data_IF_620427964455
#
_entry.id   IF_620427964455
#
_cell.length_a   1.000
_cell.length_b   1.000
_cell.length_c   1.000
_cell.angle_alpha   90.00
_cell.angle_beta   90.00
_cell.angle_gamma   90.00
#
_symmetry.space_group_name_H-M   'P 1'
#
loop_
_entity.id
_entity.type
_entity.pdbx_description
1 polymer ?
#
# COMPACT_ATOMS: atom_id res chain seq x y z
N UNK A 1 8.40 17.54 11.45
CA UNK A 1 8.48 17.79 10.03
C UNK A 1 6.51 17.01 9.44
N UNK A 2 6.26 17.69 9.10
CA UNK A 2 4.94 17.20 8.63
C UNK A 2 5.30 16.65 6.88
N UNK A 3 5.97 15.31 6.95
CA UNK A 3 5.90 14.65 5.99
C UNK A 3 4.87 15.25 4.58
N UNK A 4 3.72 15.08 4.53
CA UNK A 4 2.39 15.51 4.53
C UNK A 4 2.63 16.50 3.49
N UNK A 5 3.02 17.16 3.93
CA UNK A 5 3.20 19.04 2.92
C UNK A 5 3.73 18.56 2.01
N UNK A 6 5.11 17.96 2.35
CA UNK A 6 6.39 17.61 1.10
C UNK A 6 6.07 16.87 0.10
N UNK A 7 5.32 15.58 0.37
CA UNK A 7 4.59 14.79 -0.69
C UNK A 7 3.88 15.57 -1.96
N UNK A 8 2.46 15.95 -0.92
CA UNK A 8 1.74 16.69 -2.02
C UNK A 8 2.37 18.09 -3.56
N UNK A 9 3.53 18.75 -2.63
CA UNK A 9 4.19 19.56 -3.22
C UNK A 9 5.37 19.16 -4.44
N UNK A 10 5.92 17.73 -3.89
CA UNK A 10 6.53 17.10 -4.74
C UNK A 10 6.05 16.32 -6.17
N UNK A 11 4.63 15.62 -6.18
CA UNK A 11 4.20 14.86 -6.96
C UNK A 11 3.30 16.53 -7.92
N UNK A 12 2.81 17.60 -7.27
CA UNK A 12 2.60 18.82 -8.07
C UNK A 12 3.69 19.15 -9.22
N UNK A 13 5.13 19.22 -8.51
CA UNK A 13 6.10 19.87 -9.23
C UNK A 13 6.34 19.13 -10.12
N UNK A 14 6.42 17.80 -10.38
CA UNK A 14 6.52 16.96 -11.16
C UNK A 14 5.52 16.79 -12.32
N UNK A 15 3.98 17.26 -11.95
CA UNK A 15 3.02 17.22 -13.31
C UNK A 15 3.16 18.88 -13.85
N UNK A 16 3.51 19.35 -13.64
CA UNK A 16 4.22 20.19 -14.14
C UNK A 16 5.20 19.92 -15.85
N UNK A 17 5.77 19.19 -15.52
CA UNK A 17 6.59 18.22 -16.61
C UNK A 17 5.87 16.63 -17.27
N UNK A 18 4.78 17.10 -17.03
CA UNK A 18 3.83 15.65 -17.29
C UNK A 18 2.70 16.35 -18.35
N UNK A 19 2.83 17.01 -19.45
CA UNK A 19 1.69 17.36 -20.26
C UNK A 19 0.64 16.68 -20.74
N UNK A 20 0.86 15.06 -20.64
CA UNK A 20 -0.15 13.88 -20.76
C UNK A 20 -0.82 13.47 -19.82
N UNK A 21 -0.36 14.58 -18.52
CA UNK A 21 -1.89 13.91 -17.45
C UNK A 21 -2.95 14.92 -17.55
N UNK A 22 -4.02 14.29 -17.75
CA UNK A 22 -5.37 15.25 -18.09
C UNK A 22 -6.05 15.33 -16.72
N UNK A 23 -5.80 14.30 -15.83
CA UNK A 23 -6.53 14.83 -14.41
C UNK A 23 -6.26 13.99 -13.28
N UNK A 24 -5.98 14.98 -12.34
CA UNK A 24 -5.51 14.34 -11.08
C UNK A 24 -6.53 14.67 -9.82
N UNK A 25 -6.35 13.03 -9.45
CA UNK A 25 -7.79 12.65 -8.31
C UNK A 25 -6.99 13.29 -6.95
N UNK A 26 -7.69 13.82 -6.38
CA UNK A 26 -7.06 14.25 -5.12
C UNK A 26 -8.23 13.63 -3.68
N UNK A 27 -7.25 12.99 -3.02
CA UNK A 27 -8.31 12.08 -1.37
C UNK A 27 -7.93 13.79 -0.63
N UNK A 28 -8.95 13.90 -0.19
CA UNK A 28 -9.11 15.00 1.29
C UNK A 28 -9.09 14.41 2.53
N UNK A 29 -7.68 13.69 3.09
CA UNK A 29 -7.56 13.50 4.10
C UNK A 29 -7.61 14.44 5.57
N UNK A 30 -6.86 15.19 5.25
CA UNK A 30 -6.16 15.78 6.33
C UNK A 30 -7.31 17.21 6.43
N UNK A 31 -7.91 17.26 5.39
CA UNK A 31 -8.52 18.70 5.28
C UNK A 31 -7.85 19.81 5.68
N UNK A 32 -6.64 19.95 4.53
CA UNK A 32 -5.72 21.24 4.67
C UNK A 32 -5.80 21.82 3.30
N UNK A 33 -5.73 23.30 3.66
CA UNK A 33 -5.76 23.84 1.90
C UNK A 33 -4.25 23.14 1.13
N UNK A 34 -4.93 23.34 0.17
CA UNK A 34 -3.85 22.52 -0.90
C UNK A 34 -3.32 23.40 -2.55
N UNK A 35 -2.84 23.83 -2.79
CA UNK A 35 -2.43 24.40 -3.94
C UNK A 35 -3.48 23.78 -5.27
N UNK A 36 -4.22 24.39 -6.09
CA UNK A 36 -4.98 23.84 -6.58
C UNK A 36 -5.01 24.38 -8.66
N UNK A 37 -5.23 23.85 -8.98
CA UNK A 37 -5.32 24.01 -10.70
C UNK A 37 -6.85 23.30 -10.77
N UNK A 38 -7.74 23.91 -11.03
CA UNK A 38 -8.88 23.91 -11.80
C UNK A 38 -9.07 23.08 -12.87
N UNK A 39 -8.24 23.05 -14.26
CA UNK A 39 -8.25 22.51 -15.37
C UNK A 39 -8.47 20.96 -15.23
N UNK A 40 -7.51 20.37 -14.08
CA UNK A 40 -6.93 19.21 -13.75
C UNK A 40 -6.75 18.70 -12.67
N UNK A 41 -7.12 19.20 -11.26
CA UNK A 41 -7.43 18.70 -10.60
C UNK A 41 -8.96 18.48 -9.58
N UNK A 42 -9.48 17.27 -9.56
CA UNK A 42 -10.66 16.97 -8.76
C UNK A 42 -10.63 15.97 -7.42
N UNK A 43 -11.75 16.45 -6.87
CA UNK A 43 -12.26 15.91 -5.60
C UNK A 43 -12.19 14.22 -5.82
N UNK A 44 -11.35 13.29 -4.93
CA UNK A 44 -12.02 11.96 -5.18
C UNK A 44 -13.51 12.13 -5.04
N UNK A 45 -14.10 12.22 -3.60
CA UNK A 45 -15.38 12.42 -2.82
C UNK A 45 -16.46 13.34 -4.26
N UNK A 46 -15.85 13.93 -4.86
CA UNK A 46 -17.41 14.84 -5.58
C UNK A 46 -17.13 13.93 -6.90
N UNK A 47 -16.06 13.62 -7.42
CA UNK A 47 -15.96 12.03 -9.03
C UNK A 47 -17.00 10.78 -8.91
N UNK A 48 -16.79 10.42 -7.14
CA UNK A 48 -17.64 9.02 -7.45
C UNK A 48 -19.18 9.83 -6.71
N UNK A 49 -19.76 10.98 -6.33
CA UNK A 49 -20.86 10.49 -6.26
C UNK A 49 -21.98 10.09 -6.81
N UNK A 50 -21.85 10.10 -8.43
CA UNK A 50 -22.86 9.68 -9.38
C UNK A 50 -22.46 8.59 -10.06
N UNK A 51 -21.44 7.89 -9.80
CA UNK A 51 -20.83 6.56 -10.12
C UNK A 51 -21.44 5.43 -9.66
N UNK A 52 -21.51 3.95 -10.37
CA UNK A 52 -22.07 3.34 -9.83
C UNK A 52 -21.04 2.57 -8.87
N UNK A 53 -21.59 1.86 -7.79
CA UNK A 53 -20.85 0.92 -6.90
C UNK A 53 -20.99 -0.33 -7.43
N UNK A 54 -21.35 -0.81 -8.55
CA UNK A 54 -21.15 -1.95 -9.08
C UNK A 54 -19.99 -2.11 -9.94
N UNK A 55 -18.62 -2.27 -10.58
CA UNK A 55 -18.20 -2.60 -10.96
C UNK A 55 -17.51 -3.41 -11.53
N UNK A 56 -18.12 -4.60 -12.48
CA UNK A 56 -17.32 -5.63 -12.93
C UNK A 56 -15.70 -5.92 -13.16
N UNK A 57 -15.18 -6.83 -12.26
CA UNK A 57 -13.88 -6.95 -12.87
C UNK A 57 -13.70 -7.67 -14.22
N UNK A 58 -12.60 -6.79 -15.05
CA UNK A 58 -12.27 -7.17 -16.27
C UNK A 58 -11.61 -8.73 -16.57
N UNK A 59 -12.24 -8.95 -17.40
CA UNK A 59 -11.54 -10.61 -17.91
C UNK A 59 -10.16 -10.31 -18.08
N UNK A 60 -8.85 -11.08 -17.58
CA UNK A 60 -7.21 -11.03 -18.10
C UNK A 60 -6.83 -12.06 -17.96
N UNK A 61 -5.71 -12.99 -18.96
CA UNK A 61 -5.37 -13.68 -19.09
C UNK A 61 -4.16 -13.51 -18.09
N UNK A 62 -3.29 -14.50 -17.90
CA UNK A 62 -2.12 -15.23 -16.66
C UNK A 62 -1.31 -14.16 -17.20
N UNK A 63 -0.67 -13.93 -18.47
CA UNK A 63 0.25 -12.85 -18.75
C UNK A 63 0.29 -11.65 -18.88
N UNK A 64 -1.07 -11.24 -18.93
CA UNK A 64 -1.11 -9.31 -19.19
C UNK A 64 -0.73 -9.37 -18.22
N UNK A 65 -0.45 -7.90 -18.57
CA UNK A 65 0.82 -7.04 -17.40
C UNK A 65 -0.25 -7.00 -16.31
N UNK A 66 0.19 -6.77 -15.25
CA UNK A 66 -0.69 -6.46 -14.09
C UNK A 66 0.02 -4.95 -13.53
N UNK A 67 1.51 -4.86 -13.72
CA UNK A 67 1.98 -3.46 -12.31
C UNK A 67 3.45 -3.59 -13.24
N UNK A 68 4.02 -2.75 -13.35
CA UNK A 68 5.44 -2.47 -13.44
C UNK A 68 6.44 -1.32 -12.15
N UNK A 69 6.81 -2.47 -11.51
CA UNK A 69 7.87 -1.66 -10.29
C UNK A 69 9.08 -1.71 -10.45
N UNK A 70 10.06 -0.40 -10.50
CA UNK A 70 11.12 -0.13 -10.56
C UNK A 70 11.83 -0.32 -9.46
N UNK A 71 12.79 -1.48 -10.05
CA UNK A 71 13.89 -1.40 -8.22
C UNK A 71 14.80 -0.50 -8.64
N UNK A 72 15.78 0.05 -7.27
CA UNK A 72 17.17 0.93 -7.64
C UNK A 72 17.99 0.32 -8.42
N UNK A 73 17.89 -0.87 -9.15
CA UNK A 73 19.34 -1.55 -9.83
C UNK A 73 20.28 -1.25 -9.05
N UNK A 74 21.49 -2.56 -9.55
CA UNK A 74 22.98 -2.63 -8.99
C UNK A 74 24.24 -1.64 -9.83
N UNK A 75 23.50 -0.84 -10.91
CA UNK A 75 24.17 -0.51 -11.80
C UNK A 75 23.78 1.17 -11.80
N UNK A 76 22.70 1.63 -10.96
CA UNK A 76 22.25 3.07 -10.41
C UNK A 76 21.48 3.58 -11.47
N UNK A 77 20.85 2.82 -12.56
CA UNK A 77 19.56 3.38 -13.50
C UNK A 77 18.76 2.28 -12.78
N UNK A 78 17.37 2.68 -12.60
CA UNK A 78 16.78 2.09 -12.40
C UNK A 78 15.75 1.09 -12.96
N UNK A 79 15.18 -0.15 -13.38
CA UNK A 79 14.85 -1.25 -13.62
C UNK A 79 13.44 -1.71 -13.62
N UNK A 80 12.51 -1.47 -14.27
CA UNK A 80 11.44 -1.74 -14.28
C UNK A 80 11.18 -3.25 -14.44
N UNK A 81 10.35 -4.01 -13.41
CA UNK A 81 9.84 -5.06 -13.47
C UNK A 81 8.56 -5.32 -13.95
N UNK A 82 8.37 -5.84 -15.42
CA UNK A 82 6.84 -5.85 -15.29
C UNK A 82 6.45 -7.47 -14.48
N UNK A 83 4.87 -7.54 -13.72
CA UNK A 83 4.81 -8.32 -13.50
C UNK A 83 3.36 -8.97 -13.90
N UNK A 84 2.93 -9.99 -14.30
CA UNK A 84 2.06 -10.41 -14.93
C UNK A 84 0.71 -10.80 -13.65
N UNK A 85 -0.53 -10.72 -14.32
CA UNK A 85 -1.47 -11.16 -14.02
C UNK A 85 -1.24 -12.70 -12.96
N UNK A 86 -1.54 -13.24 -13.68
CA UNK A 86 -1.78 -15.06 -13.14
C UNK A 86 -0.13 -15.10 -12.06
N UNK A 87 0.83 -15.08 -12.55
CA UNK A 87 1.89 -15.10 -12.03
C UNK A 87 2.38 -14.68 -10.68
N UNK A 88 2.15 -12.98 -10.45
CA UNK A 88 2.26 -12.36 -9.27
C UNK A 88 1.18 -13.12 -8.37
N UNK A 89 -0.23 -12.92 -8.75
CA UNK A 89 -1.09 -13.60 -7.79
C UNK A 89 -1.26 -15.34 -7.12
N UNK A 90 -0.40 -16.05 -8.14
CA UNK A 90 0.29 -17.40 -7.59
C UNK A 90 0.97 -17.07 -6.65
N UNK A 91 1.90 -16.72 -7.18
CA UNK A 91 3.11 -16.29 -5.77
C UNK A 91 2.46 -15.94 -5.19
N UNK A 92 1.96 -14.64 -4.52
CA UNK A 92 1.65 -14.12 -3.43
C UNK A 92 0.92 -14.52 -2.86
N UNK A 93 -0.43 -15.56 -3.34
CA UNK A 93 -1.50 -16.08 -2.77
C UNK A 93 -0.25 -17.36 -2.23
N UNK A 94 0.30 -18.44 -3.13
CA UNK A 94 1.23 -19.49 -2.22
C UNK A 94 1.74 -19.24 -1.35
N UNK A 95 2.79 -17.98 -1.74
CA UNK A 95 4.05 -17.35 -0.55
C UNK A 95 3.26 -17.45 0.61
N UNK A 96 2.26 -16.47 0.87
CA UNK A 96 1.50 -15.92 2.20
C UNK A 96 0.90 -17.39 3.18
N UNK A 97 0.31 -18.00 2.36
CA UNK A 97 -0.35 -19.24 2.94
C UNK A 97 0.82 -19.94 3.05
N UNK A 98 2.30 -20.44 2.90
CA UNK A 98 2.96 -21.54 2.70
C UNK A 98 3.79 -20.83 3.88
N UNK A 99 4.52 -19.92 3.83
CA UNK A 99 5.55 -19.61 4.36
C UNK A 99 5.42 -18.63 5.73
N UNK A 100 3.81 -18.08 5.81
CA UNK A 100 3.37 -17.43 6.85
C UNK A 100 2.57 -18.66 7.44
N UNK A 101 2.49 -19.67 6.92
CA UNK A 101 1.31 -21.04 7.74
C UNK A 101 0.29 -20.45 8.35
N UNK A 102 -0.40 -19.41 6.82
CA UNK A 102 -1.86 -18.85 7.04
C UNK A 102 -2.82 -20.15 7.37
N UNK A 103 -3.67 -20.20 8.30
CA UNK A 103 -4.82 -20.97 8.48
C UNK A 103 -5.92 -20.21 8.47
N UNK A 104 -7.05 -20.71 8.12
CA UNK A 104 -8.59 -20.17 8.04
C UNK A 104 -8.71 -19.60 9.56
N UNK A 105 -9.49 -18.20 9.54
CA UNK A 105 -9.56 -17.39 10.74
C UNK A 105 -8.45 -16.90 11.74
N UNK A 106 -6.85 -17.21 10.85
CA UNK A 106 -5.83 -16.36 11.44
C UNK A 106 -5.85 -14.56 11.29
N UNK A 107 -5.45 -13.94 12.05
CA UNK A 107 -5.59 -12.63 11.99
C UNK A 107 -4.69 -12.24 11.35
N UNK A 108 -3.95 -12.18 10.42
CA UNK A 108 -2.46 -11.59 10.19
C UNK A 108 -2.21 -10.32 9.58
N UNK A 109 -1.41 -9.56 10.64
CA UNK A 109 -0.80 -8.20 9.92
C UNK A 109 0.60 -8.20 9.55
N UNK A 110 0.49 -6.99 8.01
CA UNK A 110 1.65 -6.67 7.53
C UNK A 110 2.04 -5.12 7.51
N UNK A 111 2.74 -4.71 8.48
CA UNK A 111 3.03 -3.34 8.41
C UNK A 111 3.93 -2.76 7.27
N UNK A 112 4.10 -3.36 6.26
CA UNK A 112 4.87 -2.78 5.47
C UNK A 112 4.25 -1.68 4.67
N UNK A 113 4.90 -0.75 4.04
CA UNK A 113 4.80 0.62 3.58
C UNK A 113 3.67 0.25 2.34
N UNK A 114 2.36 0.66 2.01
CA UNK A 114 1.73 0.15 0.53
C UNK A 114 2.22 0.72 -0.29
N UNK A 115 3.36 1.47 -0.56
CA UNK A 115 4.23 1.95 -1.53
C UNK A 115 5.57 0.93 -1.66
N UNK A 116 5.54 -0.09 -1.29
CA UNK A 116 6.77 -0.86 -1.53
C UNK A 116 6.00 -2.16 -2.07
N UNK A 117 6.86 -3.34 -2.72
CA UNK A 117 6.21 -4.67 -3.45
C UNK A 117 5.98 -5.23 -2.02
N UNK A 118 6.68 -5.32 -0.67
CA UNK A 118 6.24 -6.14 0.21
C UNK A 118 4.68 -5.67 0.53
N UNK A 119 4.46 -4.34 0.82
CA UNK A 119 3.27 -3.70 0.89
C UNK A 119 1.80 -4.34 0.02
N UNK A 120 2.31 -4.52 -1.79
CA UNK A 120 1.50 -4.94 -2.27
C UNK A 120 1.10 -6.25 -2.45
N UNK A 121 2.25 -7.03 -2.20
CA UNK A 121 2.60 -8.92 -2.19
C UNK A 121 1.49 -9.08 -0.77
N UNK A 122 1.72 -8.57 0.40
CA UNK A 122 1.32 -9.18 1.79
C UNK A 122 0.33 -8.01 2.90
N UNK A 123 0.20 -7.12 1.75
CA UNK A 123 -1.14 -6.63 2.59
C UNK A 123 -2.08 -6.62 1.83
N UNK A 124 -2.44 -6.64 0.83
CA UNK A 124 -3.25 -6.72 -0.66
C UNK A 124 -3.36 -8.37 -1.00
N UNK A 125 -2.09 -8.07 -2.38
CA UNK A 125 -2.19 -9.30 -3.10
C UNK A 125 -2.79 -10.65 -2.16
N UNK A 126 -1.94 -10.88 -1.46
CA UNK A 126 -1.68 -12.64 -0.71
C UNK A 126 -2.24 -13.16 0.08
N UNK A 127 -2.43 -11.88 1.07
CA UNK A 127 -3.68 -12.03 2.28
C UNK A 127 -4.63 -12.37 1.36
N UNK A 128 -5.78 -10.79 0.70
CA UNK A 128 -6.94 -11.26 -0.10
C UNK A 128 -7.29 -12.43 -0.88
N UNK A 129 -6.19 -12.78 -1.57
CA UNK A 129 -6.43 -14.19 -2.40
C UNK A 129 -7.06 -15.00 -1.56
N UNK A 130 -6.20 -15.72 -0.42
CA UNK A 130 -6.48 -16.59 0.54
C UNK A 130 -7.23 -16.04 1.29
N UNK A 131 -8.82 -15.41 1.38
CA UNK A 131 -9.43 -14.39 2.24
C UNK A 131 -9.47 -14.17 3.74
N UNK A 132 -7.80 -14.08 3.69
CA UNK A 132 -7.58 -13.97 4.84
C UNK A 132 -8.07 -12.59 5.63
N UNK A 133 -8.60 -12.47 6.99
CA UNK A 133 -8.41 -10.95 7.81
C UNK A 133 -7.04 -10.58 8.15
N UNK A 134 -6.95 -9.56 7.51
CA UNK A 134 -5.86 -8.58 7.87
C UNK A 134 -6.22 -7.15 8.41
N UNK A 135 -4.95 -6.99 8.80
CA UNK A 135 -5.05 -5.21 9.86
C UNK A 135 -4.29 -4.22 8.73
N UNK A 136 -4.93 -3.47 8.41
CA UNK A 136 -4.33 -2.28 8.05
C UNK A 136 -4.23 -1.11 9.43
N UNK A 137 -3.04 -0.93 9.45
CA UNK A 137 -2.94 0.12 10.38
C UNK A 137 -2.21 1.40 9.82
N UNK A 138 -2.84 2.67 9.87
CA UNK A 138 -2.41 3.66 9.09
C UNK A 138 -1.58 4.32 10.70
N UNK A 139 -0.59 4.91 11.13
CA UNK A 139 0.32 5.05 11.99
C UNK A 139 2.18 4.70 12.07
N UNK A 140 2.36 5.36 13.08
CA UNK A 140 3.92 4.59 13.29
C UNK A 140 4.31 3.97 14.43
N UNK A 141 5.14 3.10 14.31
CA UNK A 141 5.58 1.97 15.28
C UNK A 141 5.07 2.90 17.30
N UNK A 142 6.11 3.85 17.05
CA UNK A 142 6.30 4.30 18.25
C UNK A 142 5.45 5.66 18.77
N UNK A 143 4.37 5.84 18.37
CA UNK A 143 3.22 6.92 18.67
C UNK A 143 2.28 6.14 18.95
N UNK A 144 1.83 6.33 20.35
CA UNK A 144 1.83 7.45 21.18
C UNK A 144 3.20 7.02 22.07
N UNK A 145 3.60 5.54 21.96
CA UNK A 145 4.44 5.25 22.65
C UNK A 145 4.92 4.03 21.70
N UNK A 146 6.05 3.41 22.37
CA UNK A 146 6.78 2.12 21.55
C UNK A 146 6.13 1.14 21.93
N UNK A 147 5.31 0.89 22.53
CA UNK A 147 4.77 -0.34 22.99
C UNK A 147 3.02 -0.58 22.01
N UNK A 148 2.94 0.45 20.92
CA UNK A 148 1.67 0.75 19.98
C UNK A 148 1.40 -0.65 19.48
N UNK A 149 2.20 -1.32 18.73
CA UNK A 149 2.37 -2.17 17.95
C UNK A 149 1.97 -3.75 18.48
N UNK A 150 2.68 -3.64 19.89
CA UNK A 150 2.33 -4.68 20.59
C UNK A 150 0.46 -4.73 21.35
N UNK A 151 0.28 -3.51 21.53
CA UNK A 151 -1.13 -3.49 22.27
C UNK A 151 -1.81 -3.78 20.92
N UNK A 152 -1.30 -3.25 19.76
CA UNK A 152 -2.91 -3.69 18.40
C UNK A 152 -2.68 -5.31 18.31
N UNK A 153 -1.54 -6.36 18.42
CA UNK A 153 -1.21 -7.45 18.61
C UNK A 153 -2.46 -7.70 19.64
N UNK A 154 -1.85 -7.54 21.04
CA UNK A 154 -3.06 -8.19 22.18
C UNK A 154 -4.14 -7.50 21.71
N UNK A 155 -4.54 -6.92 21.51
CA UNK A 155 -6.02 -5.97 21.24
C UNK A 155 -6.59 -7.14 20.13
N UNK A 156 -6.41 -7.24 19.36
CA UNK A 156 -6.95 -7.72 17.67
C UNK A 156 -6.67 -9.54 17.62
N UNK A 157 -5.89 -10.10 19.10
CA UNK A 157 -5.09 -11.68 18.78
C UNK A 157 -4.23 -11.86 17.39
N UNK A 158 -3.51 -11.26 17.10
CA UNK A 158 -2.89 -11.04 16.07
C UNK A 158 -2.05 -12.57 15.85
N UNK A 159 -2.52 -13.26 14.59
CA UNK A 159 -1.54 -15.09 14.94
C UNK A 159 -0.27 -14.80 14.35
N UNK A 160 -0.02 -14.05 13.06
CA UNK A 160 0.59 -13.66 12.46
C UNK A 160 1.31 -12.46 11.97
N UNK A 161 2.88 -11.94 12.87
CA UNK A 161 2.71 -10.32 13.10
C UNK A 161 4.12 -10.64 11.72
N UNK A 162 3.89 -9.42 10.13
CA UNK A 162 5.33 -9.58 9.59
C UNK A 162 5.83 -8.25 9.28
N UNK A 163 6.76 -7.49 9.50
CA UNK A 163 7.34 -6.57 9.98
C UNK A 163 8.87 -6.56 9.38
N UNK A 164 9.11 -5.09 9.18
CA UNK A 164 11.02 -5.09 9.01
C UNK A 164 11.80 -5.27 10.37
N UNK A 165 12.77 -5.60 10.05
CA UNK A 165 13.99 -5.45 10.64
C UNK A 165 13.65 -3.98 11.98
N UNK A 166 14.49 -3.24 11.29
CA UNK A 166 14.31 -1.90 11.52
C UNK A 166 13.28 -1.48 12.32
N UNK A 167 11.77 -1.62 11.87
CA UNK A 167 10.79 -1.18 12.42
C UNK A 167 10.50 -2.19 13.80
N UNK A 168 10.99 -3.37 14.27
CA UNK A 168 10.93 -4.10 15.40
C UNK A 168 12.10 -3.61 16.69
N UNK A 169 13.40 -3.07 15.98
CA UNK A 169 14.83 -2.49 16.69
C UNK A 169 14.31 -1.23 17.40
N UNK A 170 13.34 -0.33 16.40
CA UNK A 170 12.59 1.26 17.22
C UNK A 170 11.41 0.76 18.17
N UNK A 171 11.23 -0.61 18.31
CA UNK A 171 10.08 -0.81 18.75
C UNK A 171 10.49 -0.88 20.36
N UNK A 172 11.99 -1.86 20.15
CA UNK A 172 13.13 -2.75 21.35
C UNK A 172 13.66 -1.37 21.71
N UNK A 173 14.00 -0.28 21.12
CA UNK A 173 14.96 0.41 21.57
C UNK A 173 14.55 0.86 23.04
N UNK A 174 13.40 1.05 23.33
CA UNK A 174 13.31 1.38 25.34
C UNK A 174 12.76 0.04 25.63
N UNK A 175 12.98 -1.07 25.54
CA UNK A 175 12.39 -1.97 26.77
C UNK A 175 14.15 -2.30 27.31
#
# INVERSE_FOLDING_TARGET
IDRSRGLGDVYKRQLLNCPNIKKCIVVKRTGNSVSWNYDRDVWYHDIIKDVSSNCEPEEMNAEDPLFILYTSGSTGKPKGVLHTTGGYMVYASMTHQYIFNYKPKDIYWCTADIGWVTGHSYIIYGPLANGATTIMFEGVPNYPNSSRWWQIVDKYKVNTFYTAPTAIRLSLIHI
#
